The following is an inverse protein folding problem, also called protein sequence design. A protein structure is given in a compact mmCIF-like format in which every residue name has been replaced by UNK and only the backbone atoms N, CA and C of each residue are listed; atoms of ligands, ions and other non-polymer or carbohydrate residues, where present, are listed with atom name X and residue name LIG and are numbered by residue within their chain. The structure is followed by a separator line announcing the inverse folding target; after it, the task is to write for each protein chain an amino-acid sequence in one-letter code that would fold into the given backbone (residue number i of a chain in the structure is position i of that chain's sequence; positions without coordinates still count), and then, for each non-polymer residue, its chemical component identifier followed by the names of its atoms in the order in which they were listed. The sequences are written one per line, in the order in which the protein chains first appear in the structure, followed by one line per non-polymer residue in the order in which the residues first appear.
data_IF_813597337362
#
_entry.id   IF_813597337362
#
_cell.length_a   1.000
_cell.length_b   1.000
_cell.length_c   1.000
_cell.angle_alpha   90.00
_cell.angle_beta   90.00
_cell.angle_gamma   90.00
#
_symmetry.space_group_name_H-M   'P 1'
#
loop_
_entity.id
_entity.type
_entity.pdbx_description
1 polymer ?
#
# COMPACT_ATOMS: atom_id res chain seq x y z
N UNK A 1 -9.21 -8.93 6.96
CA UNK A 1 -11.10 -8.89 6.21
C UNK A 1 -10.80 -9.21 4.75
N UNK A 2 -9.99 -9.30 3.98
CA UNK A 2 -10.08 -9.71 2.61
C UNK A 2 -10.54 -10.88 2.12
N UNK A 3 -10.32 -12.33 3.70
CA UNK A 3 -10.92 -13.43 3.46
C UNK A 3 -12.74 -13.40 3.33
N UNK A 4 -13.36 -12.57 4.16
CA UNK A 4 -14.57 -12.42 3.84
C UNK A 4 -15.27 -12.51 2.62
N UNK A 5 -14.55 -11.46 1.46
CA UNK A 5 -15.12 -11.05 0.25
C UNK A 5 -15.16 -12.76 -0.68
N UNK A 6 -14.02 -13.45 -0.38
CA UNK A 6 -13.50 -14.70 -1.03
C UNK A 6 -14.77 -16.00 -0.41
N UNK A 7 -14.87 -15.63 0.96
CA UNK A 7 -15.85 -16.48 1.54
C UNK A 7 -17.33 -16.55 0.99
N UNK A 8 -17.49 -15.05 1.06
CA UNK A 8 -18.91 -14.63 0.06
C UNK A 8 -19.32 -15.07 -1.29
N UNK A 9 -17.88 -14.81 -2.10
CA UNK A 9 -17.83 -15.33 -3.13
C UNK A 9 -18.14 -16.94 -3.55
N UNK A 10 -17.18 -17.50 -2.74
CA UNK A 10 -17.75 -19.32 -2.71
C UNK A 10 -18.68 -19.30 -2.48
N UNK A 11 -18.87 -18.95 -1.12
CA UNK A 11 -20.69 -19.83 -0.42
C UNK A 11 -21.69 -19.45 -1.19
N UNK A 12 -21.50 -18.05 -2.34
CA UNK A 12 -22.87 -18.03 -3.09
C UNK A 12 -22.65 -18.88 -4.33
N UNK A 13 -21.49 -19.54 -4.94
CA UNK A 13 -21.24 -20.26 -5.79
C UNK A 13 -21.56 -21.44 -5.33
N UNK A 14 -21.57 -22.22 -3.82
CA UNK A 14 -21.57 -23.58 -3.57
C UNK A 14 -23.62 -23.16 -3.11
N UNK A 15 -24.44 -22.36 -3.26
CA UNK A 15 -25.54 -22.02 -2.86
C UNK A 15 -25.70 -21.99 -1.12
N UNK A 16 -24.51 -21.37 -0.27
CA UNK A 16 -24.54 -21.66 0.82
C UNK A 16 -24.72 -20.00 1.54
N UNK A 17 -26.20 -19.71 1.06
CA UNK A 17 -26.99 -18.29 1.73
C UNK A 17 -26.86 -18.42 3.37
N UNK A 18 -26.83 -19.02 3.81
CA UNK A 18 -27.07 -18.55 5.71
C UNK A 18 -25.79 -17.90 5.81
N UNK A 19 -24.08 -18.31 5.28
CA UNK A 19 -23.10 -17.79 5.93
C UNK A 19 -23.22 -16.38 5.61
N UNK A 20 -23.54 -16.62 3.82
CA UNK A 20 -23.20 -14.56 3.53
C UNK A 20 -24.91 -13.81 4.27
N UNK A 21 -25.36 -14.40 4.88
CA UNK A 21 -26.77 -13.78 5.66
C UNK A 21 -26.17 -13.76 7.07
N UNK A 22 -25.26 -14.18 7.47
CA UNK A 22 -24.46 -14.13 8.81
C UNK A 22 -23.55 -13.18 8.56
N UNK A 23 -23.03 -12.86 7.45
CA UNK A 23 -21.72 -11.96 7.17
C UNK A 23 -22.67 -10.59 7.26
N UNK A 24 -23.39 -10.49 6.40
CA UNK A 24 -24.17 -9.39 5.71
C UNK A 24 -24.97 -8.67 7.67
N UNK A 25 -25.48 -9.28 8.23
CA UNK A 25 -26.07 -8.84 9.48
C UNK A 25 -24.75 -8.82 10.01
N UNK A 26 -23.75 -8.89 10.32
CA UNK A 26 -22.63 -8.98 11.33
C UNK A 26 -21.59 -8.37 11.13
N UNK A 27 -21.40 -7.55 9.55
CA UNK A 27 -20.73 -6.73 8.65
C UNK A 27 -20.33 -5.71 9.64
N UNK A 28 -21.23 -5.03 10.54
CA UNK A 28 -20.96 -3.63 11.21
C UNK A 28 -19.99 -3.97 12.35
N UNK A 29 -20.00 -4.94 12.73
CA UNK A 29 -19.79 -5.30 13.97
C UNK A 29 -17.77 -6.23 13.46
N UNK A 30 -17.85 -6.65 12.78
CA UNK A 30 -16.76 -7.12 11.86
C UNK A 30 -15.78 -5.69 11.16
N UNK A 31 -16.36 -4.94 11.01
CA UNK A 31 -15.74 -3.61 10.63
C UNK A 31 -15.24 -2.86 12.03
N UNK A 32 -15.91 -2.76 13.22
CA UNK A 32 -15.98 -1.98 14.40
C UNK A 32 -14.46 -2.94 14.95
N UNK A 33 -14.46 -4.11 14.74
CA UNK A 33 -13.42 -5.18 15.17
C UNK A 33 -12.21 -4.64 14.27
N UNK A 34 -12.42 -4.59 13.42
CA UNK A 34 -10.77 -4.26 12.50
C UNK A 34 -10.50 -3.03 12.07
N UNK A 35 -11.60 -1.57 12.35
CA UNK A 35 -11.20 -0.39 12.35
C UNK A 35 -12.65 -0.11 13.29
N UNK A 36 -11.52 -0.20 15.06
CA UNK A 36 -12.69 0.37 16.20
C UNK A 36 -12.37 2.25 15.85
N UNK A 37 -13.84 2.49 17.28
CA UNK A 37 -13.20 4.02 17.00
C UNK A 37 -12.88 4.53 17.40
N UNK A 38 -11.49 4.00 18.52
CA UNK A 38 -10.89 4.21 18.94
C UNK A 38 -9.25 4.77 18.68
N UNK A 39 -9.52 4.86 16.82
CA UNK A 39 -8.23 5.01 15.95
C UNK A 39 -7.41 4.19 15.89
N UNK A 40 -7.77 3.25 16.56
CA UNK A 40 -6.01 1.96 16.65
C UNK A 40 -6.76 1.03 15.28
N UNK A 41 -7.44 1.53 15.07
CA UNK A 41 -7.50 0.75 12.98
C UNK A 41 -7.34 1.51 11.74
N UNK A 42 -7.09 2.64 12.02
CA UNK A 42 -7.15 4.44 11.38
C UNK A 42 -6.48 3.50 9.63
N UNK A 43 -5.31 2.81 9.88
CA UNK A 43 -4.44 2.43 8.89
C UNK A 43 -4.96 1.26 8.39
N UNK A 44 -6.26 0.76 8.90
CA UNK A 44 -7.00 -0.46 8.21
C UNK A 44 -7.91 -0.17 7.24
N UNK A 45 -8.33 1.17 7.23
CA UNK A 45 -9.34 2.04 6.24
C UNK A 45 -9.43 1.72 5.49
N UNK A 46 -8.10 1.98 4.33
CA UNK A 46 -8.13 1.79 2.67
C UNK A 46 -8.45 0.77 2.67
N UNK A 47 -7.65 -0.09 3.61
CA UNK A 47 -8.48 -1.97 3.46
C UNK A 47 -10.03 -2.56 3.45
N UNK A 48 -10.39 -2.13 4.51
CA UNK A 48 -11.57 -1.97 5.18
C UNK A 48 -12.33 -1.56 3.70
N UNK A 49 -12.15 -0.24 3.40
CA UNK A 49 -13.24 0.03 1.95
C UNK A 49 -12.90 -0.31 0.84
N UNK A 50 -12.01 -0.96 0.34
CA UNK A 50 -11.22 -2.04 -0.67
C UNK A 50 -12.30 -3.35 -0.81
N UNK A 51 -12.46 -4.14 0.40
CA UNK A 51 -13.42 -5.26 1.06
C UNK A 51 -14.71 -4.71 0.59
N UNK A 52 -15.10 -3.62 1.27
CA UNK A 52 -16.96 -3.40 1.12
C UNK A 52 -17.17 -3.35 -0.55
N UNK A 53 -16.03 -2.36 -0.95
CA UNK A 53 -16.27 -2.18 -2.59
C UNK A 53 -16.00 -3.40 -3.26
N UNK A 54 -15.51 -4.62 -3.11
CA UNK A 54 -15.45 -5.83 -4.03
C UNK A 54 -16.77 -6.64 -3.20
N UNK A 55 -17.41 -6.65 -2.00
CA UNK A 55 -18.40 -7.30 -1.79
C UNK A 55 -19.86 -6.82 -2.16
N UNK A 56 -19.86 -5.01 -2.48
CA UNK A 56 -20.73 -4.13 -3.59
C UNK A 56 -20.90 -4.67 -4.86
N UNK A 57 -19.77 -4.90 -5.74
CA UNK A 57 -19.48 -5.49 -7.06
C UNK A 57 -20.55 -6.79 -7.40
N UNK A 58 -20.28 -7.90 -5.99
CA UNK A 58 -20.86 -8.80 -5.89
C UNK A 58 -21.58 -8.95 -5.79
N UNK A 59 -22.47 -8.06 -5.54
CA UNK A 59 -23.78 -7.74 -5.05
C UNK A 59 -24.32 -8.16 -3.45
N UNK A 60 -23.35 -8.17 -2.92
CA UNK A 60 -23.18 -9.14 -1.49
C UNK A 60 -23.58 -7.81 -0.42
N UNK A 61 -23.88 -6.86 -0.71
CA UNK A 61 -24.21 -5.47 0.10
C UNK A 61 -24.60 -4.82 -0.34
N UNK A 62 -26.15 -4.03 0.03
CA UNK A 62 -26.41 -2.74 -0.31
C UNK A 62 -25.62 -1.57 -0.46
N UNK A 63 -25.54 -0.48 -1.77
CA UNK A 63 -24.76 0.72 -1.74
C UNK A 63 -25.48 1.27 -0.45
N UNK A 64 -26.59 1.35 0.00
CA UNK A 64 -27.25 2.33 1.25
C UNK A 64 -26.49 1.77 2.69
N UNK A 65 -26.14 0.41 2.53
CA UNK A 65 -25.36 -0.27 3.62
C UNK A 65 -24.04 -0.06 3.59
N UNK A 66 -23.19 0.12 2.58
CA UNK A 66 -22.22 0.99 2.45
C UNK A 66 -21.86 2.41 2.68
N UNK A 67 -22.50 3.29 2.40
CA UNK A 67 -22.66 4.48 2.77
C UNK A 67 -22.66 4.58 4.38
N UNK A 68 -23.31 4.12 4.94
CA UNK A 68 -23.85 4.05 6.38
C UNK A 68 -22.03 3.48 6.84
N UNK A 69 -21.43 2.69 6.75
CA UNK A 69 -20.55 2.18 6.91
C UNK A 69 -19.29 3.36 6.89
N UNK A 70 -19.32 3.52 5.30
CA UNK A 70 -18.17 4.97 5.21
C UNK A 70 -18.32 6.30 5.54
N UNK A 71 -19.80 6.39 5.92
CA UNK A 71 -19.81 7.59 6.70
C UNK A 71 -18.89 6.91 7.87
N UNK A 72 -19.52 6.00 8.30
CA UNK A 72 -18.98 6.03 10.10
C UNK A 72 -17.21 5.88 10.19
N UNK A 73 -16.64 5.66 8.76
CA UNK A 73 -15.28 5.46 8.36
C UNK A 73 -14.89 6.76 8.47
N UNK A 74 -15.27 7.33 7.77
CA UNK A 74 -14.80 8.81 7.49
C UNK A 74 -14.49 9.62 8.94
N UNK A 75 -15.04 9.77 10.07
CA UNK A 75 -14.95 10.02 11.56
C UNK A 75 -13.58 9.43 11.95
N UNK A 76 -12.96 8.80 11.42
CA UNK A 76 -12.05 7.81 12.12
C UNK A 76 -10.90 7.50 11.64
N UNK A 77 -11.12 7.99 10.02
CA UNK A 77 -9.50 8.37 9.13
C UNK A 77 -8.94 9.37 9.39
N UNK A 78 -9.43 10.70 10.51
CA UNK A 78 -8.82 11.68 10.93
C UNK A 78 -7.80 11.69 11.92
N UNK A 79 -7.50 10.11 12.47
CA UNK A 79 -7.01 10.13 13.47
C UNK A 79 -5.26 10.64 13.37
N UNK A 80 -5.06 11.35 14.44
CA UNK A 80 -3.00 11.82 14.37
C UNK A 80 -2.47 10.48 14.47
N UNK A 81 -2.83 9.30 14.65
CA UNK A 81 -1.86 8.54 14.91
C UNK A 81 -1.07 8.36 13.42
N UNK A 82 -2.55 8.69 12.05
CA UNK A 82 -2.05 8.94 10.34
C UNK A 82 -1.22 9.64 10.33
N UNK A 83 -1.16 10.81 10.78
CA UNK A 83 -0.70 11.61 10.07
C UNK A 83 0.61 12.28 10.29
N UNK A 84 1.55 11.26 11.12
CA UNK A 84 3.20 11.65 11.24
C UNK A 84 3.21 10.06 9.88
N UNK A 85 2.75 9.41 9.65
CA UNK A 85 3.14 8.22 8.51
C UNK A 85 3.17 9.26 6.75
N UNK A 86 2.29 9.92 6.74
CA UNK A 86 1.97 10.87 5.57
C UNK A 86 2.54 12.34 5.24
N UNK A 87 3.39 12.38 5.99
CA UNK A 87 4.64 13.63 6.21
C UNK A 87 5.54 12.90 5.30
N UNK A 88 6.07 11.77 5.50
CA UNK A 88 7.18 11.14 4.85
C UNK A 88 6.97 10.50 3.14
N UNK A 89 6.37 10.61 2.65
CA UNK A 89 5.59 10.62 1.39
C UNK A 89 5.18 11.82 0.29
N UNK A 90 5.97 12.11 0.40
CA UNK A 90 5.67 14.16 -0.18
C UNK A 90 6.56 14.78 -0.30
N UNK A 91 8.10 14.49 0.11
CA UNK A 91 9.25 15.56 -0.18
C UNK A 91 10.40 14.43 -1.05
N UNK A 92 9.96 14.25 -2.06
CA UNK A 92 10.58 13.89 -3.39
C UNK A 92 10.82 14.75 -4.88
N UNK A 93 11.56 15.96 -4.40
CA UNK A 93 11.50 17.07 -5.54
C UNK A 93 12.20 18.13 -5.20
N UNK A 94 13.49 18.14 -4.47
CA UNK A 94 14.15 20.02 -4.88
C UNK A 94 15.40 19.71 -4.08
N UNK A 95 16.28 19.83 -5.16
CA UNK A 95 17.72 20.53 -5.41
C UNK A 95 17.88 21.34 -4.36
N UNK A 96 19.45 21.83 -3.70
CA UNK A 96 19.70 23.13 -3.47
C UNK A 96 20.58 23.16 -2.19
N UNK A 97 21.72 22.52 -1.77
CA UNK A 97 22.62 22.81 -1.28
C UNK A 97 22.93 24.02 -0.44
N UNK A 98 23.19 23.99 0.88
CA UNK A 98 23.10 25.19 1.90
C UNK A 98 23.45 24.67 3.78
N UNK A 99 24.54 25.20 3.89
CA UNK A 99 25.37 24.66 5.08
C UNK A 99 23.83 25.68 6.12
N UNK A 100 23.52 24.95 7.28
CA UNK A 100 23.46 25.67 8.76
C UNK A 100 23.42 24.49 9.99
N UNK A 101 23.61 24.83 10.70
CA UNK A 101 23.93 23.88 11.79
C UNK A 101 22.69 24.95 12.48
N UNK A 102 21.48 23.98 12.89
CA UNK A 102 20.75 24.31 13.73
C UNK A 102 19.89 23.24 14.92
N UNK A 103 20.28 23.54 16.16
CA UNK A 103 19.98 22.75 18.20
C UNK A 103 18.69 23.04 17.88
N UNK A 104 17.61 22.28 17.17
CA UNK A 104 16.55 22.50 18.04
C UNK A 104 16.02 21.13 18.22
N UNK A 105 16.45 20.42 19.74
CA UNK A 105 15.16 19.04 19.74
C UNK A 105 13.78 19.32 20.53
N UNK A 106 13.40 18.23 19.19
CA UNK A 106 12.39 18.27 19.07
C UNK A 106 11.40 17.65 20.81
N UNK A 107 10.65 18.95 21.20
CA UNK A 107 9.89 18.77 22.32
C UNK A 107 8.66 17.67 22.65
N UNK A 108 9.62 16.30 23.43
CA UNK A 108 8.53 15.54 23.72
C UNK A 108 7.49 16.37 24.87
N UNK A 109 6.98 16.23 24.62
CA UNK A 109 5.12 16.28 25.08
C UNK A 109 4.29 16.35 23.75
N UNK A 110 3.30 15.35 24.76
CA UNK A 110 2.21 15.60 25.85
C UNK A 110 1.80 14.06 25.57
N UNK A 111 1.40 13.23 26.71
CA UNK A 111 0.61 11.82 27.35
C UNK A 111 -0.90 12.36 26.95
N UNK A 112 -0.89 11.87 25.71
CA UNK A 112 -2.68 11.48 25.30
C UNK A 112 -2.33 10.37 25.95
N UNK A 113 -3.18 9.96 26.60
CA UNK A 113 -4.02 8.37 27.33
C UNK A 113 -4.50 7.71 25.97
N UNK A 114 -3.90 7.79 25.27
CA UNK A 114 -4.21 6.56 24.48
C UNK A 114 -3.43 5.26 24.38
N UNK A 115 -4.10 4.19 24.17
CA UNK A 115 -3.33 3.16 24.46
C UNK A 115 -2.56 3.01 23.64
N UNK A 116 -0.85 2.84 24.18
CA UNK A 116 0.50 2.77 23.20
C UNK A 116 0.23 1.43 22.70
N UNK A 117 -0.06 1.53 21.68
CA UNK A 117 0.24 -0.21 20.63
C UNK A 117 1.39 -0.67 21.21
N UNK A 118 1.65 -1.77 21.09
CA UNK A 118 2.82 -2.27 22.11
C UNK A 118 4.14 -2.10 20.70
N UNK A 119 5.18 -1.82 21.16
CA UNK A 119 6.79 -1.67 20.60
C UNK A 119 6.31 -3.02 19.40
N UNK A 120 6.19 -4.27 19.94
CA UNK A 120 6.44 -4.92 19.27
C UNK A 120 5.29 -5.07 18.17
N UNK A 121 4.18 -4.67 18.22
CA UNK A 121 3.03 -4.94 17.78
C UNK A 121 3.31 -4.13 16.53
N UNK A 122 4.24 -2.95 16.47
CA UNK A 122 4.25 -1.88 15.47
C UNK A 122 5.31 -2.38 14.78
N UNK A 123 6.38 -2.98 15.26
CA UNK A 123 7.87 -3.56 14.35
C UNK A 123 7.09 -5.06 13.73
N UNK A 124 6.42 -5.62 14.12
CA UNK A 124 5.61 -6.84 13.53
C UNK A 124 4.61 -5.84 12.29
N UNK A 125 4.03 -4.93 12.33
CA UNK A 125 3.50 -4.30 11.34
C UNK A 125 4.43 -3.77 10.16
N UNK A 126 5.07 -2.82 10.38
CA UNK A 126 6.40 -2.39 9.48
C UNK A 126 6.82 -3.61 9.30
N UNK A 127 7.08 -4.99 9.72
CA UNK A 127 8.10 -5.85 8.90
C UNK A 127 6.80 -6.32 7.77
N UNK A 128 5.68 -6.63 8.50
CA UNK A 128 4.50 -7.13 7.20
C UNK A 128 4.40 -6.68 5.78
N UNK A 129 4.69 -5.36 5.70
CA UNK A 129 3.79 -4.42 5.19
C UNK A 129 5.71 -4.30 4.41
N UNK A 130 6.51 -4.21 5.08
CA UNK A 130 7.95 -4.05 4.29
C UNK A 130 8.19 -5.27 3.18
N UNK A 131 7.49 -6.88 4.00
CA UNK A 131 7.42 -7.94 3.27
C UNK A 131 6.69 -8.08 1.70
N UNK A 132 4.94 -7.51 2.24
CA UNK A 132 4.34 -7.16 1.30
C UNK A 132 4.95 -6.55 -0.19
N UNK A 133 5.40 -4.87 0.29
CA UNK A 133 6.14 -4.19 -0.42
C UNK A 133 7.20 -5.20 -1.34
N UNK A 134 8.04 -5.77 -0.70
CA UNK A 134 9.16 -6.99 -1.30
C UNK A 134 8.37 -7.81 -2.53
N UNK A 135 7.62 -8.58 -1.81
CA UNK A 135 7.13 -9.64 -2.82
C UNK A 135 5.70 -9.15 -4.13
N UNK A 136 5.49 -7.42 -4.20
CA UNK A 136 4.79 -6.85 -5.01
C UNK A 136 5.79 -6.67 -5.97
N UNK A 137 7.11 -6.04 -5.93
CA UNK A 137 8.27 -5.67 -6.27
C UNK A 137 9.19 -7.11 -7.01
N UNK A 138 9.23 -8.21 -6.28
CA UNK A 138 9.77 -9.68 -6.66
C UNK A 138 9.12 -10.01 -8.05
N UNK A 139 7.93 -9.54 -8.34
CA UNK A 139 7.36 -9.97 -9.74
C UNK A 139 7.35 -8.86 -10.61
N UNK A 140 7.41 -7.93 -10.40
CA UNK A 140 7.61 -6.66 -11.66
C UNK A 140 8.19 -6.85 -12.75
N UNK A 141 9.72 -7.57 -12.71
CA UNK A 141 10.19 -7.99 -13.33
C UNK A 141 10.18 -9.11 -14.28
N UNK A 142 9.53 -10.23 -13.47
CA UNK A 142 8.77 -11.27 -14.48
C UNK A 142 8.44 -11.03 -15.85
N UNK A 143 8.87 -11.36 -16.67
CA UNK A 143 8.49 -11.67 -18.06
C UNK A 143 8.01 -13.13 -18.38
N UNK A 144 6.53 -13.25 -19.07
CA UNK A 144 5.90 -14.44 -18.78
C UNK A 144 6.50 -14.26 -20.73
N UNK A 145 6.99 -15.73 -20.62
CA UNK A 145 7.82 -16.47 -21.45
C UNK A 145 7.22 -16.99 -22.96
N UNK A 146 6.71 -15.85 -23.55
CA UNK A 146 6.06 -15.73 -24.99
C UNK A 146 6.93 -14.39 -25.70
N UNK A 147 7.48 -14.93 -26.47
CA UNK A 147 8.37 -14.33 -26.64
C UNK A 147 7.64 -12.59 -27.60
N UNK A 148 6.72 -13.25 -28.13
CA UNK A 148 5.48 -12.18 -28.84
C UNK A 148 5.01 -11.21 -27.96
N UNK A 149 4.52 -11.38 -26.72
CA UNK A 149 3.91 -10.64 -25.96
C UNK A 149 5.21 -9.31 -25.27
N UNK A 150 6.30 -10.12 -24.92
CA UNK A 150 7.63 -9.59 -24.41
C UNK A 150 7.95 -8.55 -25.46
N UNK A 151 8.21 -8.38 -27.00
CA UNK A 151 7.92 -7.83 -27.40
C UNK A 151 7.16 -6.29 -27.93
N UNK A 152 6.25 -6.67 -27.88
CA UNK A 152 5.14 -5.95 -27.29
C UNK A 152 5.22 -4.83 -26.30
N UNK A 153 5.64 -5.60 -25.05
CA UNK A 153 6.00 -4.73 -23.86
C UNK A 153 6.86 -3.61 -23.74
N UNK A 154 7.72 -4.47 -24.49
CA UNK A 154 9.19 -3.61 -24.15
C UNK A 154 9.12 -2.58 -25.83
N UNK A 155 8.40 -2.81 -26.57
CA UNK A 155 8.05 -1.49 -27.78
C UNK A 155 7.23 -0.51 -27.16
N UNK A 156 5.93 -0.88 -26.68
CA UNK A 156 4.84 0.30 -25.72
C UNK A 156 5.58 0.97 -24.63
N UNK A 157 6.48 0.39 -23.69
CA UNK A 157 6.92 0.54 -22.22
C UNK A 157 8.34 1.21 -22.38
N UNK A 158 9.06 1.81 -24.01
CA UNK A 158 10.13 2.13 -24.16
C UNK A 158 10.18 3.50 -23.73
N UNK A 159 11.07 3.89 -23.22
CA UNK A 159 11.49 5.64 -22.86
C UNK A 159 12.24 6.12 -23.81
N UNK A 160 11.99 7.10 -24.54
CA UNK A 160 12.90 7.91 -25.03
C UNK A 160 14.47 8.27 -24.36
N UNK A 161 15.09 8.54 -25.05
CA UNK A 161 16.48 8.14 -25.14
C UNK A 161 16.88 9.88 -24.28
N UNK A 162 17.27 9.29 -23.14
CA UNK A 162 17.62 10.25 -21.68
C UNK A 162 19.07 10.28 -21.40
N UNK A 163 19.90 11.69 -20.60
CA UNK A 163 20.71 11.93 -20.66
C UNK A 163 21.94 10.89 -19.71
N UNK A 164 20.73 9.80 -18.99
CA UNK A 164 21.52 8.91 -17.94
C UNK A 164 22.01 7.64 -19.59
N UNK A 165 21.49 7.16 -20.35
CA UNK A 165 21.70 6.58 -21.87
C UNK A 165 23.04 6.88 -22.13
N UNK A 166 23.14 8.44 -22.44
CA UNK A 166 24.60 8.57 -22.83
C UNK A 166 26.02 8.79 -22.29
N UNK A 167 25.88 8.90 -20.70
CA UNK A 167 26.31 8.41 -20.07
C UNK A 167 26.84 7.08 -19.63
N UNK A 168 25.79 6.12 -19.75
CA UNK A 168 26.23 5.16 -19.99
C UNK A 168 27.16 4.30 -21.00
N UNK A 169 26.76 5.21 -22.58
CA UNK A 169 27.44 4.77 -23.31
C UNK A 169 28.45 5.30 -23.44
N UNK A 170 29.16 6.20 -22.97
CA UNK A 170 30.53 7.09 -22.61
C UNK A 170 30.93 6.10 -21.62
N UNK A 171 30.86 5.84 -20.95
CA UNK A 171 31.52 4.91 -20.13
C UNK A 171 31.47 3.61 -20.57
N UNK A 172 30.74 2.62 -21.67
CA UNK A 172 30.94 1.35 -21.91
C UNK A 172 31.74 1.84 -22.90
N UNK A 173 31.91 2.32 -24.04
CA UNK A 173 33.35 3.43 -24.65
C UNK A 173 34.67 3.19 -24.34
N UNK A 174 34.07 3.95 -22.87
CA UNK A 174 36.03 4.27 -21.92
C UNK A 174 36.62 2.82 -21.46
N UNK A 175 35.68 2.07 -21.12
CA UNK A 175 35.99 0.61 -20.62
C UNK A 175 36.19 -0.05 -21.46
N UNK A 176 35.91 -0.25 -22.66
CA UNK A 176 36.23 -0.89 -24.20
C UNK A 176 37.40 -0.57 -24.50
N UNK A 177 38.20 0.71 -24.69
CA UNK A 177 39.14 1.29 -25.03
C UNK A 177 40.23 1.15 -23.88
N UNK A 178 39.93 0.60 -22.32
CA UNK A 178 40.75 0.51 -21.31
C UNK A 178 41.69 -0.94 -21.78
N UNK A 179 40.68 -1.57 -21.99
CA UNK A 179 40.43 -3.52 -22.45
C UNK A 179 41.12 -3.59 -23.72
N UNK A 180 41.18 -2.83 -24.76
CA UNK A 180 42.38 -3.08 -26.01
C UNK A 180 43.29 -2.06 -25.57
N UNK A 181 43.69 -1.13 -24.50
CA UNK A 181 45.18 -0.97 -24.55
C UNK A 181 45.84 -1.25 -23.23
N UNK A 182 45.10 -2.66 -22.75
CA UNK A 182 45.72 -2.80 -21.50
C UNK A 182 46.53 -4.43 -22.00
N UNK A 183 47.24 -4.58 -23.37
CA UNK A 183 47.79 -5.60 -24.07
C UNK A 183 49.14 -5.43 -23.82
#
# INVERSE_FOLDING_TARGET
MYFIEQFCDMATKEDHAPYVRMIQRDILRIVDCVAPADGSGAANVKHVRRVLNGLQSKEILSAETIAEIDAGLKDRETHPAHLDLEAEEGGAGGDGGGDARSKHGTPRGSKGSGMRVDKRQIEQRIEEDRERNKRLRESMWTVSGDDGDEHGKFWDEASDIGEDDFLAANEEVMERRQMIGAK
#
